data_IF_817545157374
#
_entry.id   IF_817545157374
#
_cell.length_a   1.000
_cell.length_b   1.000
_cell.length_c   1.000
_cell.angle_alpha   90.00
_cell.angle_beta   90.00
_cell.angle_gamma   90.00
#
_symmetry.space_group_name_H-M   'P 1'
#
loop_
_entity.id
_entity.type
_entity.pdbx_description
1 polymer ?
#
# COMPACT_ATOMS: atom_id res chain seq x y z
N UNK A 1 -21.90 -75.79 9.50
CA UNK A 1 -20.73 -75.11 8.94
C UNK A 1 -21.00 -73.99 9.25
N UNK A 2 -19.84 -73.08 9.75
CA UNK A 2 -19.19 -71.79 9.30
C UNK A 2 -20.79 -70.56 9.22
N UNK A 3 -20.87 -69.95 10.06
CA UNK A 3 -20.10 -67.77 9.81
C UNK A 3 -20.76 -67.13 11.12
N UNK A 4 -19.94 -67.12 12.23
CA UNK A 4 -19.28 -66.02 12.56
C UNK A 4 -19.56 -64.47 12.41
N UNK A 5 -19.62 -64.58 13.89
CA UNK A 5 -19.86 -62.90 14.27
C UNK A 5 -19.25 -61.90 13.48
N UNK A 6 -19.60 -60.83 12.50
CA UNK A 6 -19.37 -59.36 12.78
C UNK A 6 -19.92 -58.66 13.27
N UNK A 7 -19.77 -58.18 14.85
CA UNK A 7 -19.98 -56.49 15.28
C UNK A 7 -19.32 -55.60 14.39
N UNK A 8 -20.56 -54.86 13.87
CA UNK A 8 -20.57 -53.79 13.35
C UNK A 8 -21.20 -52.46 14.12
N UNK A 9 -20.53 -51.70 14.73
CA UNK A 9 -20.62 -50.56 15.29
C UNK A 9 -19.71 -49.79 14.14
N UNK A 10 -20.40 -48.87 13.77
CA UNK A 10 -19.87 -47.49 13.61
C UNK A 10 -20.50 -46.63 12.88
N UNK A 11 -20.72 -45.39 13.34
CA UNK A 11 -20.82 -44.21 12.94
C UNK A 11 -21.82 -43.51 11.35
N UNK A 12 -23.07 -43.24 11.98
CA UNK A 12 -24.17 -42.54 11.69
C UNK A 12 -23.05 -40.74 11.63
N UNK A 13 -22.74 -40.59 10.47
CA UNK A 13 -21.79 -39.37 10.17
C UNK A 13 -23.18 -38.56 9.51
N UNK A 14 -23.55 -37.84 10.54
CA UNK A 14 -24.88 -36.34 10.77
C UNK A 14 -23.29 -35.97 9.95
N UNK A 15 -23.69 -35.85 8.61
CA UNK A 15 -23.61 -34.44 7.71
C UNK A 15 -24.75 -33.64 8.58
N UNK A 16 -24.45 -32.93 9.12
CA UNK A 16 -24.58 -31.32 9.77
C UNK A 16 -23.89 -30.54 8.73
N UNK A 17 -25.11 -30.40 7.57
CA UNK A 17 -24.80 -29.45 6.49
C UNK A 17 -24.94 -27.41 7.59
N UNK A 18 -23.59 -27.74 7.98
CA UNK A 18 -23.39 -26.17 8.26
C UNK A 18 -23.73 -25.81 7.32
N UNK A 19 -24.73 -25.23 6.49
CA UNK A 19 -24.48 -24.40 5.08
C UNK A 19 -24.07 -23.25 5.49
N UNK A 20 -22.52 -23.03 5.34
CA UNK A 20 -22.09 -22.01 5.25
C UNK A 20 -22.76 -20.92 4.25
N UNK A 21 -23.75 -20.54 5.55
CA UNK A 21 -24.25 -19.12 4.52
C UNK A 21 -23.67 -18.35 3.87
N UNK A 22 -22.51 -18.06 3.18
CA UNK A 22 -21.78 -17.27 2.51
C UNK A 22 -22.63 -16.29 1.84
N UNK A 23 -23.39 -15.50 2.57
CA UNK A 23 -23.59 -14.29 2.26
C UNK A 23 -22.46 -13.46 2.17
N UNK A 24 -21.46 -13.72 1.51
CA UNK A 24 -20.20 -13.02 1.77
C UNK A 24 -20.84 -11.98 0.68
N UNK A 25 -21.37 -10.75 1.18
CA UNK A 25 -21.78 -9.63 0.19
C UNK A 25 -20.36 -8.93 -0.07
N UNK A 26 -20.07 -9.33 -1.53
CA UNK A 26 -18.65 -8.72 -2.05
C UNK A 26 -18.65 -7.66 -1.42
N UNK A 27 -17.74 -7.41 -0.62
CA UNK A 27 -17.28 -5.78 -0.41
C UNK A 27 -16.89 -5.01 -1.74
N UNK A 28 -17.77 -3.91 -1.79
CA UNK A 28 -17.15 -3.01 -2.90
C UNK A 28 -16.13 -2.07 -3.01
N UNK A 29 -14.67 -2.62 -3.26
CA UNK A 29 -13.90 -2.16 -2.91
C UNK A 29 -14.01 -0.41 -3.56
N UNK A 30 -15.16 0.16 -4.81
CA UNK A 30 -14.68 1.47 -4.84
C UNK A 30 -15.37 1.86 -4.02
N UNK A 31 -16.41 1.70 -3.51
CA UNK A 31 -17.41 2.69 -2.25
C UNK A 31 -16.44 2.79 -0.38
N UNK A 32 -15.39 2.06 -0.06
CA UNK A 32 -14.67 2.15 1.00
C UNK A 32 -14.90 3.22 1.78
N UNK A 33 -15.26 3.15 2.96
CA UNK A 33 -15.68 4.60 3.25
C UNK A 33 -14.62 4.73 5.22
N UNK A 34 -14.95 3.13 5.59
CA UNK A 34 -14.09 3.20 7.32
C UNK A 34 -12.55 2.22 7.17
N UNK A 35 -12.17 2.14 8.21
CA UNK A 35 -11.46 1.59 8.37
C UNK A 35 -11.68 0.28 8.73
N UNK A 36 -12.84 -0.49 9.04
CA UNK A 36 -13.24 -1.43 9.39
C UNK A 36 -13.64 -1.85 7.80
N UNK A 37 -14.21 -1.40 7.17
CA UNK A 37 -14.53 -1.69 5.99
C UNK A 37 -12.97 -2.17 5.14
N UNK A 38 -12.12 -1.46 5.17
CA UNK A 38 -10.56 -1.47 4.37
C UNK A 38 -10.19 -3.16 4.68
N UNK A 39 -10.61 -3.09 6.51
CA UNK A 39 -9.99 -4.24 7.02
C UNK A 39 -10.30 -5.39 6.75
N UNK A 40 -11.89 -5.69 6.18
CA UNK A 40 -12.66 -6.66 5.81
C UNK A 40 -12.39 -6.84 4.76
N UNK A 41 -12.75 -6.14 3.64
CA UNK A 41 -12.11 -6.04 1.90
C UNK A 41 -10.85 -6.72 2.06
N UNK A 42 -9.68 -5.99 2.67
CA UNK A 42 -8.12 -6.36 2.73
C UNK A 42 -8.41 -8.44 2.85
N UNK A 43 -9.14 -8.90 4.10
CA UNK A 43 -9.01 -10.06 5.08
C UNK A 43 -9.88 -10.58 3.81
N UNK A 44 -10.87 -10.41 3.44
CA UNK A 44 -11.61 -11.28 2.27
C UNK A 44 -10.79 -11.64 1.24
N UNK A 45 -9.64 -10.48 0.65
CA UNK A 45 -9.23 -10.98 -0.58
C UNK A 45 -7.53 -11.33 -0.31
N UNK A 46 -7.07 -12.16 0.91
CA UNK A 46 -6.11 -12.09 1.34
C UNK A 46 -5.02 -12.82 -0.02
N UNK A 47 -5.84 -14.23 -0.08
CA UNK A 47 -5.62 -14.89 -1.01
C UNK A 47 -5.06 -14.24 -2.35
N UNK A 48 -6.33 -13.68 -2.76
CA UNK A 48 -5.84 -12.82 -4.09
C UNK A 48 -4.20 -12.01 -4.31
N UNK A 49 -4.24 -11.24 -3.00
CA UNK A 49 -2.95 -10.34 -2.86
C UNK A 49 -2.31 -10.87 -3.15
N UNK A 50 -2.28 -12.19 -2.17
CA UNK A 50 -0.89 -12.83 -2.13
C UNK A 50 -0.19 -13.92 -3.82
N UNK A 51 -1.20 -14.17 -4.26
CA UNK A 51 -1.26 -14.47 -5.43
C UNK A 51 -1.20 -13.41 -6.72
N UNK A 52 -1.05 -12.72 -6.43
CA UNK A 52 -1.03 -11.00 -7.09
C UNK A 52 -2.02 -11.14 -8.16
N UNK A 53 -3.53 -11.28 -7.98
CA UNK A 53 -4.42 -11.49 -8.60
C UNK A 53 -5.21 -10.11 -8.48
N UNK A 54 -5.94 -9.59 -9.77
CA UNK A 54 -6.30 -8.33 -10.22
C UNK A 54 -7.75 -8.41 -9.09
N UNK A 55 -7.98 -7.41 -8.35
CA UNK A 55 -9.61 -7.31 -7.68
C UNK A 55 -10.14 -6.46 -8.05
N UNK A 56 -9.81 -5.30 -8.94
CA UNK A 56 -10.73 -4.44 -9.73
C UNK A 56 -9.94 -3.54 -10.43
N UNK A 57 -10.63 -3.23 -12.10
CA UNK A 57 -10.71 -2.55 -12.77
C UNK A 57 -10.54 -0.87 -12.44
N UNK A 58 -9.32 -0.42 -11.95
CA UNK A 58 -9.28 1.37 -11.63
C UNK A 58 -8.66 1.58 -13.32
N UNK A 59 -9.72 2.56 -13.91
CA UNK A 59 -8.97 3.36 -15.06
C UNK A 59 -8.03 4.24 -14.50
N UNK A 60 -7.11 4.11 -13.54
CA UNK A 60 -5.85 5.30 -13.67
C UNK A 60 -5.07 5.48 -15.12
N UNK A 61 -5.65 6.68 -15.44
CA UNK A 61 -4.58 7.21 -16.79
C UNK A 61 -4.28 8.85 -16.71
N UNK A 62 -3.72 9.25 -15.35
CA UNK A 62 -3.20 10.83 -14.87
C UNK A 62 -3.02 10.47 -13.08
N UNK A 63 -1.79 11.40 -12.93
CA UNK A 63 -1.60 11.34 -11.44
C UNK A 63 -3.32 12.28 -10.86
N UNK A 64 -3.74 13.03 -11.14
CA UNK A 64 -4.98 13.21 -10.50
C UNK A 64 -5.73 12.18 -10.03
N UNK A 65 -5.94 11.10 -10.74
CA UNK A 65 -6.83 10.20 -10.52
C UNK A 65 -5.96 9.31 -9.44
N UNK A 66 -4.68 9.08 -8.76
CA UNK A 66 -3.98 8.70 -7.78
C UNK A 66 -4.05 9.39 -6.96
N UNK A 67 -4.08 10.78 -6.84
CA UNK A 67 -3.97 11.97 -6.10
C UNK A 67 -5.45 11.39 -5.41
N UNK A 68 -6.37 11.62 -6.26
CA UNK A 68 -7.98 11.47 -5.62
C UNK A 68 -7.48 10.25 -4.64
N UNK A 69 -7.09 9.01 -4.70
CA UNK A 69 -7.33 8.08 -4.00
C UNK A 69 -6.27 8.30 -3.08
N UNK A 70 -5.07 8.73 -2.78
CA UNK A 70 -4.36 9.19 -1.71
C UNK A 70 -5.44 10.04 -0.96
N UNK A 71 -6.12 11.14 -1.15
CA UNK A 71 -6.94 11.80 -0.60
C UNK A 71 -8.16 11.13 0.17
N UNK A 72 -8.75 10.32 -0.56
CA UNK A 72 -9.50 9.43 -0.10
C UNK A 72 -9.45 9.14 1.08
N UNK A 73 -7.88 7.94 1.03
CA UNK A 73 -7.01 7.56 1.85
C UNK A 73 -7.31 8.09 3.51
N UNK A 74 -7.11 9.16 3.25
CA UNK A 74 -6.68 10.39 4.33
C UNK A 74 -8.52 10.70 4.97
N UNK A 75 -9.38 10.51 4.03
CA UNK A 75 -10.42 10.54 5.10
C UNK A 75 -10.89 9.46 4.88
N UNK A 76 -10.84 8.59 5.03
CA UNK A 76 -10.91 7.17 5.45
C UNK A 76 -9.89 6.98 7.03
N UNK A 77 -9.10 7.35 7.13
CA UNK A 77 -7.93 7.26 8.14
C UNK A 77 -8.14 8.62 9.71
N UNK A 78 -9.02 9.54 8.70
CA UNK A 78 -8.89 10.94 9.73
C UNK A 78 -9.41 10.94 11.15
N UNK A 79 -10.27 10.02 11.71
CA UNK A 79 -10.42 9.80 12.91
C UNK A 79 -10.08 8.33 13.65
N UNK A 80 -8.65 7.79 12.78
CA UNK A 80 -7.76 7.06 13.71
C UNK A 80 -7.34 7.66 14.58
N UNK A 81 -7.36 7.61 15.89
CA UNK A 81 -6.15 8.70 16.94
C UNK A 81 -4.69 8.19 16.60
N UNK A 82 -4.08 6.84 16.45
CA UNK A 82 -2.80 6.14 16.23
C UNK A 82 -2.46 6.50 14.84
N UNK A 83 -1.39 6.89 14.37
CA UNK A 83 -0.46 7.08 13.75
C UNK A 83 -0.02 5.47 12.34
N UNK A 84 0.38 4.65 13.47
CA UNK A 84 0.25 2.98 12.97
C UNK A 84 -0.83 2.66 12.25
N UNK A 85 -1.84 2.89 12.76
CA UNK A 85 -3.10 2.20 12.33
C UNK A 85 -3.31 2.99 11.12
N UNK A 86 -3.32 4.62 11.17
CA UNK A 86 -3.39 4.98 10.00
C UNK A 86 -3.12 4.61 8.71
N UNK A 87 -1.58 4.52 8.76
CA UNK A 87 -0.50 3.67 8.23
C UNK A 87 -0.69 2.64 7.80
N UNK A 88 -1.14 1.72 8.72
CA UNK A 88 -1.42 0.43 8.08
C UNK A 88 -3.02 -0.16 7.61
N UNK A 89 -3.82 0.94 7.35
CA UNK A 89 -5.30 1.03 6.90
C UNK A 89 -4.55 1.64 5.25
N UNK A 90 -3.90 2.72 5.27
CA UNK A 90 -3.05 2.81 4.27
C UNK A 90 -2.79 2.05 3.13
N UNK A 91 -1.61 1.20 4.15
CA UNK A 91 -0.98 0.17 3.11
C UNK A 91 -2.34 -1.06 2.35
N UNK A 92 -3.29 -0.96 3.41
CA UNK A 92 -4.77 -2.20 3.20
C UNK A 92 -5.06 -1.21 2.04
N UNK A 93 -5.55 -0.10 1.66
CA UNK A 93 -6.33 0.58 0.78
C UNK A 93 -5.32 0.00 -0.58
N UNK A 94 -3.81 1.07 -0.81
CA UNK A 94 -2.93 0.34 -1.78
C UNK A 94 -2.72 -0.67 -2.18
N UNK A 95 -2.66 -1.76 -1.34
CA UNK A 95 -2.86 -3.12 -1.52
C UNK A 95 -4.27 -3.64 -2.05
N UNK A 96 -5.27 -3.19 -1.74
CA UNK A 96 -6.40 -3.35 -2.48
C UNK A 96 -6.45 -2.57 -4.02
N UNK A 97 -5.94 -1.18 -3.87
CA UNK A 97 -6.11 -0.59 -5.02
C UNK A 97 -4.70 -1.18 -6.31
N UNK A 98 -3.69 -1.71 -6.04
CA UNK A 98 -2.93 -1.54 -7.34
C UNK A 98 -2.53 -3.23 -7.23
N UNK A 99 -2.76 -4.56 -7.05
CA UNK A 99 -2.31 -5.18 -7.15
C UNK A 99 -2.36 -5.69 -8.89
N UNK A 100 -2.86 -5.23 -10.30
CA UNK A 100 -2.19 -5.80 -11.27
C UNK A 100 -2.17 -5.16 -12.39
N UNK A 101 -1.49 -3.98 -12.21
CA UNK A 101 -1.07 -2.68 -12.80
C UNK A 101 -2.61 -2.14 -13.35
N UNK A 102 -3.14 -1.16 -12.26
CA UNK A 102 -3.74 -0.27 -12.91
C UNK A 102 -3.51 1.20 -13.38
N UNK A 103 -2.22 0.75 -13.84
CA UNK A 103 -1.16 2.46 -13.42
C UNK A 103 -0.45 2.10 -14.88
N UNK A 104 -0.58 2.95 -15.57
CA UNK A 104 1.55 2.92 -16.05
C UNK A 104 2.86 3.28 -15.79
N UNK A 105 3.21 3.42 -16.08
CA UNK A 105 4.73 3.24 -15.58
C UNK A 105 4.75 4.94 -15.99
N UNK A 106 4.08 5.63 -16.33
CA UNK A 106 4.53 7.31 -16.79
C UNK A 106 3.76 7.64 -15.26
N UNK A 107 2.97 7.22 -15.22
CA UNK A 107 1.74 7.75 -13.58
C UNK A 107 2.79 7.75 -12.60
N UNK A 108 3.34 6.28 -12.07
CA UNK A 108 3.91 5.88 -11.49
C UNK A 108 5.45 6.62 -11.40
N UNK A 109 6.41 7.16 -12.32
CA UNK A 109 7.03 8.17 -12.22
C UNK A 109 6.83 9.61 -12.11
N UNK A 110 5.47 10.12 -12.02
CA UNK A 110 4.64 11.28 -12.55
C UNK A 110 4.37 11.39 -10.89
N UNK A 111 3.92 10.88 -10.14
CA UNK A 111 3.47 10.20 -8.68
C UNK A 111 5.66 10.20 -8.21
N UNK A 112 6.00 9.57 -8.35
CA UNK A 112 7.68 10.02 -7.66
C UNK A 112 8.29 11.41 -8.03
N UNK A 113 7.77 11.95 -8.52
CA UNK A 113 8.73 13.27 -9.61
C UNK A 113 7.63 14.28 -8.45
N UNK A 114 6.70 14.18 -7.82
CA UNK A 114 5.54 14.85 -7.00
C UNK A 114 6.25 14.86 -5.56
N UNK A 115 6.62 12.91 -5.07
CA UNK A 115 7.32 13.18 -3.80
C UNK A 115 8.68 14.02 -4.02
N UNK A 116 9.75 13.74 -5.11
CA UNK A 116 10.48 14.35 -5.40
C UNK A 116 10.85 15.76 -4.71
N UNK A 117 9.55 16.46 -5.50
CA UNK A 117 9.33 18.15 -5.89
C UNK A 117 8.85 18.59 -4.12
N UNK A 118 8.23 17.60 -3.18
CA UNK A 118 7.74 17.57 -2.08
C UNK A 118 8.58 17.80 -1.16
N UNK A 119 9.53 16.93 -1.14
CA UNK A 119 10.93 16.76 -0.73
C UNK A 119 11.96 17.45 -0.78
N UNK A 120 12.33 17.49 -1.87
CA UNK A 120 13.55 19.23 -2.03
C UNK A 120 12.83 20.51 -1.45
N UNK A 121 11.43 20.53 -2.15
CA UNK A 121 11.01 22.15 -1.45
C UNK A 121 10.82 22.36 -0.28
N UNK A 122 10.63 21.15 0.72
CA UNK A 122 10.68 20.90 2.43
C UNK A 122 9.08 20.88 2.47
N UNK A 123 8.25 20.65 1.72
CA UNK A 123 6.89 20.23 1.82
C UNK A 123 5.99 19.36 2.11
N UNK A 124 7.34 17.97 2.23
CA UNK A 124 6.90 16.28 2.30
C UNK A 124 5.84 16.35 3.44
N UNK A 125 6.09 17.22 4.63
CA UNK A 125 5.21 17.38 5.72
C UNK A 125 3.70 18.51 6.13
N UNK A 126 3.20 18.69 4.63
CA UNK A 126 2.54 19.61 5.00
C UNK A 126 0.66 18.61 4.39
N UNK A 127 1.95 17.62 3.58
CA UNK A 127 0.32 16.40 3.60
C UNK A 127 0.97 14.80 3.61
N UNK A 128 1.35 14.59 4.78
CA UNK A 128 2.30 13.36 5.55
C UNK A 128 1.79 12.36 4.82
N UNK A 129 -0.27 12.43 5.12
CA UNK A 129 -0.54 10.55 5.20
C UNK A 129 -0.94 10.52 3.40
N UNK A 130 -1.05 11.51 2.40
CA UNK A 130 -1.41 11.95 1.23
C UNK A 130 0.18 11.12 0.64
N UNK A 131 1.24 11.64 0.99
CA UNK A 131 2.40 11.21 0.36
C UNK A 131 3.14 9.87 1.33
N UNK A 132 2.59 9.84 2.17
CA UNK A 132 2.98 8.42 2.54
C UNK A 132 2.00 6.63 1.80
N UNK A 133 0.75 7.51 1.35
CA UNK A 133 -0.40 7.03 0.48
C UNK A 133 0.74 6.64 -1.15
N UNK A 134 1.27 7.56 -1.26
CA UNK A 134 1.92 7.99 -2.97
C UNK A 134 3.34 6.87 -2.83
N UNK A 135 3.93 6.83 -1.82
CA UNK A 135 4.94 6.39 -1.65
C UNK A 135 4.66 4.47 -1.62
N UNK A 136 3.59 4.13 -1.13
CA UNK A 136 3.46 2.84 -0.09
C UNK A 136 2.92 2.78 -2.47
N UNK A 137 2.12 3.27 -2.91
CA UNK A 137 1.43 2.86 -4.34
C UNK A 137 2.57 2.72 -5.41
N UNK A 138 3.42 3.55 -5.15
CA UNK A 138 4.75 2.97 -6.27
C UNK A 138 5.36 1.89 -5.65
N UNK A 139 5.71 1.74 -4.02
CA UNK A 139 6.90 0.55 -3.92
C UNK A 139 6.14 -0.69 -3.48
N UNK A 140 4.37 -0.78 -3.88
CA UNK A 140 3.55 -1.58 -3.70
C UNK A 140 3.95 -2.98 -4.35
N UNK A 141 4.78 -3.02 -5.73
CA UNK A 141 5.18 -3.97 -6.44
C UNK A 141 6.35 -3.56 -7.20
N UNK A 142 7.43 -4.39 -7.27
CA UNK A 142 8.54 -5.05 -8.05
C UNK A 142 8.31 -4.81 -9.32
N UNK A 143 7.79 -3.95 -10.37
CA UNK A 143 7.70 -4.12 -11.35
C UNK A 143 9.33 -4.01 -11.52
N UNK A 144 9.80 -5.11 -13.10
CA UNK A 144 11.20 -5.15 -13.07
C UNK A 144 11.56 -4.16 -13.84
N UNK A 145 11.05 -3.80 -14.93
CA UNK A 145 10.67 -2.49 -15.52
C UNK A 145 11.31 -1.18 -15.11
N UNK A 146 10.79 -1.11 -13.68
CA UNK A 146 11.15 0.03 -12.51
C UNK A 146 11.78 0.09 -11.09
N UNK A 147 12.66 -0.53 -11.11
CA UNK A 147 13.39 -1.13 -10.10
C UNK A 147 14.07 0.36 -9.38
N UNK A 148 14.27 1.17 -9.85
CA UNK A 148 15.23 2.39 -9.63
C UNK A 148 14.54 2.99 -8.79
N UNK A 149 13.28 3.50 -9.61
CA UNK A 149 11.99 4.11 -8.92
C UNK A 149 11.30 3.73 -7.57
N UNK A 150 11.20 2.49 -7.82
CA UNK A 150 10.80 1.36 -6.52
C UNK A 150 11.30 1.12 -5.08
N UNK A 151 12.62 1.66 -5.40
CA UNK A 151 13.64 1.62 -4.22
C UNK A 151 13.66 2.83 -3.47
N UNK A 152 13.91 4.16 -4.29
CA UNK A 152 13.39 5.30 -3.87
C UNK A 152 12.06 5.25 -3.04
N UNK A 153 11.21 4.95 -3.63
CA UNK A 153 9.62 5.08 -3.29
C UNK A 153 9.68 4.52 -1.57
N UNK A 154 10.26 3.13 -1.84
CA UNK A 154 10.79 2.33 -0.07
C UNK A 154 11.61 3.51 0.73
N UNK A 155 12.36 4.11 0.58
CA UNK A 155 13.29 4.90 1.14
C UNK A 155 11.89 6.01 1.51
N UNK A 156 11.60 6.55 0.38
CA UNK A 156 10.57 7.75 1.02
C UNK A 156 9.17 6.76 1.67
N UNK A 157 8.67 6.34 1.62
CA UNK A 157 7.92 5.53 2.50
C UNK A 157 8.52 5.92 3.92
N UNK A 158 9.58 5.26 4.16
CA UNK A 158 10.19 4.75 5.52
C UNK A 158 10.22 6.25 5.97
N UNK A 159 10.80 6.98 5.65
CA UNK A 159 11.09 8.93 5.71
C UNK A 159 10.02 8.88 6.60
N UNK A 160 9.21 9.17 4.81
CA UNK A 160 7.49 9.52 5.78
C UNK A 160 7.32 9.08 6.83
N UNK A 161 7.02 7.48 7.36
CA UNK A 161 6.75 7.10 8.50
C UNK A 161 7.44 7.36 9.56
N UNK A 162 8.53 7.94 9.37
CA UNK A 162 9.26 8.05 10.64
C UNK A 162 9.16 9.41 11.06
N UNK A 163 8.88 10.44 10.03
CA UNK A 163 8.74 11.60 10.03
C UNK A 163 7.35 11.98 10.60
N UNK A 164 6.22 11.02 10.25
CA UNK A 164 4.70 11.42 10.82
C UNK A 164 5.18 10.41 12.47
N UNK A 165 5.82 9.63 12.59
CA UNK A 165 5.83 9.05 14.27
C UNK A 165 6.28 9.97 15.34
N UNK A 166 7.64 10.92 14.72
CA UNK A 166 7.99 11.60 15.43
C UNK A 166 7.00 13.30 15.39
N UNK A 167 6.33 13.50 14.95
CA UNK A 167 5.92 14.68 14.50
C UNK A 167 4.70 14.37 15.83
N UNK A 168 4.09 13.23 15.61
CA UNK A 168 2.85 12.89 16.26
C UNK A 168 3.46 12.32 17.92
N UNK A 169 4.69 12.57 18.54
CA UNK A 169 5.27 12.48 19.55
C UNK A 169 4.61 10.52 19.79
N UNK A 170 4.49 9.55 19.15
CA UNK A 170 4.25 8.58 19.21
C UNK A 170 5.08 7.44 18.91
N UNK A 171 6.02 7.60 20.21
CA UNK A 171 7.26 6.48 20.08
C UNK A 171 7.37 6.48 21.63
N UNK A 172 8.23 4.98 21.49
CA UNK A 172 8.90 4.72 23.17
C UNK A 172 9.85 5.65 23.16
N UNK A 173 10.05 6.24 24.28
CA UNK A 173 11.38 7.12 24.48
C UNK A 173 12.22 6.59 24.62
N UNK A 174 12.47 5.17 24.59
CA UNK A 174 13.84 3.75 24.49
C UNK A 174 13.58 3.94 23.16
N UNK A 175 12.74 3.98 22.13
CA UNK A 175 12.98 3.86 20.72
C UNK A 175 13.48 5.48 19.82
N UNK A 176 13.33 6.30 20.17
CA UNK A 176 13.53 7.66 20.36
C UNK A 176 14.52 7.67 18.87
N UNK A 177 15.79 7.32 20.10
CA UNK A 177 17.12 7.19 19.40
C UNK A 177 17.42 6.45 17.65
N UNK A 178 16.21 5.06 17.91
CA UNK A 178 16.51 4.06 16.72
C UNK A 178 15.56 5.04 15.39
N UNK A 179 15.09 5.78 16.15
CA UNK A 179 13.57 6.70 14.82
C UNK A 179 14.90 7.59 14.53
N UNK A 180 15.28 8.26 15.38
CA UNK A 180 16.15 9.56 14.70
C UNK A 180 16.90 9.32 13.82
N UNK A 181 17.69 7.85 14.48
CA UNK A 181 18.61 7.22 13.14
C UNK A 181 18.13 6.97 12.10
N UNK A 182 17.00 6.09 12.23
CA UNK A 182 16.37 5.60 10.66
C UNK A 182 15.90 6.88 9.55
N UNK A 183 15.81 8.10 10.42
CA UNK A 183 15.38 9.14 9.88
C UNK A 183 16.31 9.64 8.69
N UNK A 184 17.33 9.90 9.75
CA UNK A 184 18.65 10.68 9.04
C UNK A 184 19.44 9.70 7.97
N UNK A 185 19.50 8.17 8.34
CA UNK A 185 19.91 7.39 7.33
C UNK A 185 18.86 7.19 5.93
N UNK A 186 17.67 7.27 6.22
CA UNK A 186 16.99 7.31 4.95
C UNK A 186 16.60 8.76 4.20
N UNK A 187 17.11 10.18 5.34
CA UNK A 187 17.46 11.29 4.47
C UNK A 187 18.34 11.10 3.57
N UNK A 188 19.51 10.61 4.41
CA UNK A 188 20.81 10.25 3.21
C UNK A 188 20.78 9.60 2.02
N UNK A 189 20.21 8.31 1.65
CA UNK A 189 19.80 7.39 0.97
C UNK A 189 18.82 8.60 -0.20
N UNK A 190 18.00 9.28 0.35
CA UNK A 190 17.08 10.07 -0.25
C UNK A 190 17.99 11.11 -0.97
N UNK A 191 19.10 11.81 -0.37
CA UNK A 191 19.76 12.66 -0.99
C UNK A 191 20.54 12.51 -2.25
N UNK A 192 21.31 10.86 -1.72
CA UNK A 192 22.49 10.05 -3.02
C UNK A 192 21.38 9.93 -3.95
N UNK A 193 20.31 9.36 -3.86
CA UNK A 193 19.34 8.87 -5.00
C UNK A 193 18.39 10.18 -5.85
N UNK A 194 18.02 11.17 -5.42
CA UNK A 194 18.16 12.20 -5.77
C UNK A 194 18.71 12.64 -6.94
N UNK A 195 20.47 12.66 -7.11
CA UNK A 195 21.05 12.50 -7.93
C UNK A 195 21.07 11.63 -9.24
N UNK A 196 20.50 10.94 -8.67
CA UNK A 196 20.03 9.65 -9.82
C UNK A 196 19.01 9.83 -10.54
N UNK A 197 18.22 10.26 -10.01
CA UNK A 197 16.49 10.20 -10.20
C UNK A 197 16.23 11.89 -11.18
N UNK A 198 17.52 12.43 -10.66
CA UNK A 198 17.20 14.02 -11.64
C UNK A 198 17.54 13.76 -12.32
N UNK A 199 18.63 12.65 -13.07
CA UNK A 199 19.32 12.42 -14.07
C UNK A 199 18.28 11.63 -15.22
N UNK A 200 17.84 10.70 -14.92
CA UNK A 200 17.05 10.05 -15.36
C UNK A 200 15.43 11.12 -15.90
N UNK A 201 15.20 11.81 -14.77
CA UNK A 201 14.27 13.04 -15.52
C UNK A 201 14.55 13.61 -16.24
N UNK A 202 15.52 14.15 -16.33
CA UNK A 202 16.48 15.11 -17.59
C UNK A 202 16.75 14.66 -18.67
N UNK A 203 17.07 13.07 -18.87
CA UNK A 203 16.49 12.24 -20.25
C UNK A 203 15.67 12.34 -20.89
N UNK A 204 14.62 12.07 -19.97
CA UNK A 204 13.13 12.04 -20.08
C UNK A 204 12.75 12.97 -20.56
N UNK A 205 12.59 14.49 -19.89
CA UNK A 205 12.22 15.35 -20.74
C UNK A 205 13.11 15.75 -22.12
N UNK A 206 14.24 15.72 -22.51
CA UNK A 206 14.52 15.54 -23.59
C UNK A 206 14.25 15.29 -25.08
N UNK A 207 13.66 13.67 -24.70
CA UNK A 207 13.04 13.09 -25.30
C UNK A 207 11.77 13.32 -25.99
N UNK A 208 11.20 13.79 -25.02
CA UNK A 208 9.81 14.46 -25.15
C UNK A 208 9.47 15.94 -25.56
N UNK A 209 11.19 16.56 -26.04
CA UNK A 209 10.94 17.50 -27.04
C UNK A 209 11.78 17.10 -28.22
N UNK A 210 11.90 16.70 -28.68
CA UNK A 210 12.55 15.77 -29.92
C UNK A 210 12.10 15.02 -30.39
N UNK A 211 10.89 14.84 -30.72
CA UNK A 211 9.87 14.37 -31.54
C UNK A 211 8.90 15.79 -31.79
#
# INVERSE_FOLDING_TARGET
MKSILKKSILCILMLGLVGCNSNSSSVNLSDLKTPEEVNKAYEENKNKLENEEKLQNLNIKSFDKVAKYANKSKEITSHLEQTEDKLKTIDKLVALDDLNANTSKDIKQEAMNYLIDQYKNEKLTDDLEDNYYLASYIACKLDSDNGDIYDVAKVMKEYIKDTTMLLNNEYDQNNKGSLLKSLNDNKKKLDENMNVTTKIYMDSKEKKKSN
#
